data_IF_760101357912
#
_entry.id   IF_760101357912
#
_cell.length_a   1.000
_cell.length_b   1.000
_cell.length_c   1.000
_cell.angle_alpha   90.00
_cell.angle_beta   90.00
_cell.angle_gamma   90.00
#
_symmetry.space_group_name_H-M   'P 1'
#
loop_
_entity.id
_entity.type
_entity.pdbx_description
1 polymer ?
#
# COMPACT_ATOMS: atom_id res chain seq x y z
N UNK A 1 0.76 11.33 4.07
CA UNK A 1 1.65 11.57 3.00
C UNK A 1 3.31 10.86 2.64
N UNK A 2 3.83 10.86 1.97
CA UNK A 2 5.44 10.17 2.05
C UNK A 2 6.49 11.68 2.82
N UNK A 3 7.07 10.87 4.04
CA UNK A 3 7.59 11.90 4.64
C UNK A 3 9.28 11.38 4.68
N UNK A 4 10.11 12.05 5.56
CA UNK A 4 11.87 11.92 5.77
C UNK A 4 12.37 10.58 5.82
N UNK A 5 13.13 9.91 5.66
CA UNK A 5 13.57 8.46 5.98
C UNK A 5 13.11 8.03 7.10
N UNK A 6 13.58 8.68 8.08
CA UNK A 6 13.78 9.11 9.42
C UNK A 6 12.53 10.03 10.04
N UNK A 7 11.48 9.47 10.67
CA UNK A 7 10.56 9.89 10.92
C UNK A 7 10.87 11.00 12.61
N UNK A 8 10.40 12.07 12.39
CA UNK A 8 10.60 13.33 13.29
C UNK A 8 9.92 13.37 14.95
N UNK A 9 9.11 12.43 14.48
CA UNK A 9 8.39 12.27 15.88
C UNK A 9 8.56 11.19 16.76
N UNK A 10 8.76 9.96 15.80
CA UNK A 10 9.34 8.84 16.50
C UNK A 10 10.52 8.48 16.19
N UNK A 11 11.31 8.40 15.38
CA UNK A 11 12.65 8.04 15.18
C UNK A 11 12.66 7.12 14.28
N UNK A 12 11.53 6.28 13.74
CA UNK A 12 11.44 5.44 13.05
C UNK A 12 12.22 5.42 11.83
N UNK A 13 12.62 4.14 11.13
CA UNK A 13 12.66 4.22 9.83
C UNK A 13 12.10 2.67 8.96
N UNK A 14 11.57 3.62 7.91
CA UNK A 14 11.18 2.80 7.08
C UNK A 14 11.86 2.87 5.44
N UNK A 15 11.50 2.11 4.75
CA UNK A 15 12.09 1.63 3.03
C UNK A 15 11.28 2.54 2.40
N UNK A 16 11.73 3.72 1.47
CA UNK A 16 10.63 3.99 0.77
C UNK A 16 9.49 3.52 -0.26
N UNK A 17 10.01 2.44 -0.19
CA UNK A 17 8.77 1.27 -0.73
C UNK A 17 6.93 1.16 0.37
N UNK A 18 7.81 0.59 1.50
CA UNK A 18 6.88 0.77 2.64
C UNK A 18 6.11 2.26 3.04
N UNK A 19 6.66 3.71 2.77
CA UNK A 19 6.12 4.75 3.47
C UNK A 19 5.40 5.24 2.19
N UNK A 20 6.27 4.70 0.98
CA UNK A 20 4.95 4.85 -0.41
C UNK A 20 3.45 4.43 -0.56
N UNK A 21 3.60 2.87 -0.68
CA UNK A 21 2.58 2.33 -0.67
C UNK A 21 1.50 2.24 0.53
N UNK A 22 2.31 2.71 2.17
CA UNK A 22 1.17 3.18 3.10
C UNK A 22 0.46 4.07 2.82
N UNK A 23 1.20 5.49 2.08
CA UNK A 23 0.86 6.82 1.69
C UNK A 23 -0.41 6.45 0.42
N UNK A 24 -0.13 5.47 -0.49
CA UNK A 24 -1.02 5.04 -1.52
C UNK A 24 -2.84 5.44 -1.02
N UNK A 25 -3.09 4.78 0.11
CA UNK A 25 -4.71 4.68 0.18
C UNK A 25 -5.12 5.68 0.92
N UNK A 26 -5.06 7.11 0.49
CA UNK A 26 -5.14 8.12 0.78
C UNK A 26 -5.27 9.21 0.28
N UNK A 27 -5.22 10.36 0.62
CA UNK A 27 -4.83 11.79 -0.40
C UNK A 27 -3.62 11.37 -0.27
N UNK A 28 -2.32 10.89 -1.21
CA UNK A 28 -1.25 10.79 -1.20
C UNK A 28 -0.69 12.73 -1.23
N UNK A 29 0.62 12.57 -0.41
CA UNK A 29 1.33 13.85 -1.07
C UNK A 29 3.00 13.21 -0.50
N UNK A 30 3.87 14.25 -0.72
CA UNK A 30 5.04 14.28 -0.25
C UNK A 30 5.28 15.77 0.59
N UNK A 31 6.16 15.29 1.86
CA UNK A 31 6.50 16.13 2.96
C UNK A 31 7.50 16.13 3.27
N UNK A 32 8.94 16.12 2.94
CA UNK A 32 9.96 16.63 2.80
C UNK A 32 11.00 17.37 2.02
N UNK A 33 12.00 17.53 2.24
CA UNK A 33 12.67 18.23 1.77
C UNK A 33 13.39 17.75 -0.10
N UNK A 34 12.54 18.21 -1.05
CA UNK A 34 13.25 17.60 -2.07
C UNK A 34 14.80 17.84 -3.03
N UNK A 35 15.33 18.35 -2.40
CA UNK A 35 16.61 18.81 -2.42
C UNK A 35 17.48 18.22 -1.74
N UNK A 36 17.19 17.55 -0.37
CA UNK A 36 18.17 16.67 0.38
C UNK A 36 17.81 15.48 -0.14
N UNK A 37 17.25 15.28 -0.92
CA UNK A 37 16.94 13.51 -1.69
C UNK A 37 18.02 13.27 -2.26
N UNK A 38 18.39 11.28 -2.01
CA UNK A 38 19.11 10.87 -2.49
C UNK A 38 18.53 10.38 -4.04
N UNK A 39 19.39 10.04 -5.22
CA UNK A 39 18.73 9.22 -6.38
C UNK A 39 17.43 8.54 -5.71
N UNK A 40 17.89 7.54 -4.79
CA UNK A 40 17.36 6.39 -4.41
C UNK A 40 15.80 6.68 -4.19
N UNK A 41 15.85 7.61 -3.32
CA UNK A 41 14.41 8.33 -2.23
C UNK A 41 13.90 9.35 -3.87
N UNK A 42 14.41 10.28 -4.33
CA UNK A 42 13.80 10.75 -5.88
C UNK A 42 13.33 9.87 -6.19
N UNK A 43 13.73 9.04 -6.90
CA UNK A 43 13.13 7.37 -8.06
C UNK A 43 11.90 7.18 -6.96
N UNK A 44 12.00 6.87 -5.82
CA UNK A 44 10.95 6.60 -5.26
C UNK A 44 9.53 7.47 -5.17
N UNK A 45 9.48 8.76 -4.84
CA UNK A 45 8.77 9.80 -4.83
C UNK A 45 8.04 9.70 -6.05
N UNK A 46 9.15 9.73 -7.56
CA UNK A 46 8.59 9.87 -8.56
C UNK A 46 7.92 8.24 -8.99
N UNK A 47 7.89 7.33 -8.68
CA UNK A 47 7.21 5.96 -8.71
C UNK A 47 6.42 5.65 -8.53
N UNK A 48 6.18 6.26 -6.43
CA UNK A 48 4.86 6.58 -5.81
C UNK A 48 4.00 7.62 -6.43
N UNK A 49 4.63 8.70 -6.70
CA UNK A 49 3.28 9.61 -7.39
C UNK A 49 2.78 9.11 -9.13
N UNK A 50 3.37 8.54 -9.51
CA UNK A 50 3.26 7.83 -11.15
C UNK A 50 2.13 6.65 -10.47
N UNK A 51 2.23 6.09 -9.38
CA UNK A 51 1.63 5.05 -9.14
C UNK A 51 0.15 5.15 -8.64
N UNK A 52 0.16 6.33 -7.72
CA UNK A 52 -0.88 7.36 -7.50
C UNK A 52 -1.70 7.80 -8.43
N UNK A 53 -0.98 8.07 -9.12
CA UNK A 53 -1.88 8.20 -10.63
C UNK A 53 -2.39 7.53 -11.70
N UNK A 54 -2.22 6.65 -11.69
CA UNK A 54 -2.77 5.60 -12.30
C UNK A 54 -3.57 5.13 -11.44
N UNK A 55 -3.90 4.44 -10.02
CA UNK A 55 -4.70 4.47 -9.02
C UNK A 55 -5.89 5.41 -7.96
N UNK A 56 -5.67 6.42 -8.49
CA UNK A 56 -6.29 7.64 -7.31
C UNK A 56 -7.75 6.72 -7.69
N UNK A 57 -8.42 6.94 -9.11
CA UNK A 57 -10.04 6.94 -8.93
C UNK A 57 -10.12 6.01 -8.46
N UNK A 58 -9.72 4.39 -8.52
CA UNK A 58 -10.31 3.53 -7.63
C UNK A 58 -10.32 3.62 -6.53
N UNK A 59 -8.82 4.58 -5.51
CA UNK A 59 -8.50 4.24 -4.26
C UNK A 59 -9.82 5.49 -3.74
N UNK A 60 -10.09 6.30 -4.34
CA UNK A 60 -11.33 7.52 -4.06
C UNK A 60 -12.36 6.98 -4.03
N UNK A 61 -12.76 5.97 -5.11
CA UNK A 61 -14.44 5.92 -5.67
C UNK A 61 -14.42 4.49 -5.10
N UNK A 62 -13.64 3.68 -4.85
CA UNK A 62 -13.85 2.07 -3.71
C UNK A 62 -14.46 2.29 -2.79
N UNK A 63 -14.59 0.69 -2.34
CA UNK A 63 -15.00 0.15 -1.48
C UNK A 63 -13.66 -0.36 -0.31
N UNK A 64 -13.69 0.75 0.81
CA UNK A 64 -11.92 0.13 1.64
C UNK A 64 -12.27 -0.93 2.33
N UNK A 65 -11.57 -1.87 2.16
CA UNK A 65 -11.34 -3.28 2.87
C UNK A 65 -10.19 -3.23 4.22
N UNK A 66 -10.76 -3.87 5.44
CA UNK A 66 -9.75 -4.15 6.32
C UNK A 66 -9.43 -5.45 6.46
N UNK A 67 -8.23 -6.24 6.41
CA UNK A 67 -8.92 -7.66 6.56
C UNK A 67 -7.73 -8.35 7.75
N UNK A 68 -8.93 -9.12 8.55
CA UNK A 68 -7.97 -9.41 9.85
C UNK A 68 -7.46 -10.67 9.10
N UNK A 69 -5.75 -10.55 9.53
CA UNK A 69 -5.19 -11.45 9.51
C UNK A 69 -4.61 -12.53 10.44
N UNK A 70 -4.64 -13.89 11.15
CA UNK A 70 -4.34 -14.48 11.99
C UNK A 70 -3.17 -14.05 12.76
N UNK A 71 -2.22 -13.61 11.29
CA UNK A 71 -0.87 -13.47 12.00
C UNK A 71 -0.93 -11.79 11.86
N UNK A 72 -0.51 -11.12 13.44
CA UNK A 72 -1.50 -10.14 13.54
C UNK A 72 0.58 -9.14 13.46
N UNK A 73 1.55 -9.59 13.01
CA UNK A 73 2.32 -8.73 12.15
C UNK A 73 2.53 -8.68 10.83
N UNK A 74 1.17 -9.11 10.24
CA UNK A 74 0.47 -9.15 8.65
C UNK A 74 -0.96 -7.99 8.97
N UNK A 75 -0.19 -6.55 8.09
CA UNK A 75 -1.44 -5.72 8.05
C UNK A 75 -2.35 -5.61 6.76
N UNK A 76 -3.24 -5.84 6.71
CA UNK A 76 -3.75 -6.37 4.83
C UNK A 76 -4.75 -4.83 4.77
N UNK A 77 -4.93 -4.50 3.79
CA UNK A 77 -6.33 -4.06 3.11
C UNK A 77 -6.02 -3.66 1.88
N UNK A 78 -7.20 -2.94 1.53
CA UNK A 78 -7.58 -3.27 -0.17
C UNK A 78 -8.88 -1.95 -0.12
N UNK A 79 -8.85 -1.83 -1.70
CA UNK A 79 -10.28 -0.80 -2.28
C UNK A 79 -10.44 -1.64 -3.36
N UNK A 80 -12.03 -1.96 -3.14
CA UNK A 80 -12.59 -2.69 -5.22
C UNK A 80 -13.32 -1.53 -4.95
N UNK A 81 -13.95 -1.97 -6.58
CA UNK A 81 -14.23 -0.76 -6.99
C UNK A 81 -15.82 -0.78 -6.78
N UNK A 82 -16.88 -0.05 -7.17
CA UNK A 82 -18.23 -0.40 -6.74
C UNK A 82 -18.92 -1.13 -7.61
N UNK A 83 -18.63 -1.51 -8.49
CA UNK A 83 -19.14 -2.76 -9.57
C UNK A 83 -18.47 -3.98 -9.64
N UNK A 84 -17.18 -3.83 -8.69
CA UNK A 84 -16.43 -5.21 -8.40
C UNK A 84 -15.79 -5.89 -9.60
N UNK A 85 -15.52 -4.79 -10.63
CA UNK A 85 -14.69 -5.52 -11.36
C UNK A 85 -13.13 -5.30 -11.31
N UNK A 86 -12.63 -4.77 -10.40
CA UNK A 86 -11.09 -4.36 -10.17
C UNK A 86 -10.95 -4.63 -9.00
N UNK A 87 -9.97 -4.45 -7.89
CA UNK A 87 -9.29 -4.06 -6.93
C UNK A 87 -8.07 -3.62 -6.59
N UNK A 88 -7.21 -3.13 -5.52
CA UNK A 88 -6.00 -3.03 -5.15
C UNK A 88 -6.18 -3.42 -3.97
N UNK A 89 -5.30 -4.37 -3.42
CA UNK A 89 -4.88 -5.06 -2.36
C UNK A 89 -3.36 -4.33 -1.66
N UNK A 90 -3.30 -4.18 -0.57
CA UNK A 90 -1.70 -3.90 0.02
C UNK A 90 -1.65 -4.97 1.43
N UNK A 91 -0.50 -5.43 1.45
CA UNK A 91 -0.76 -6.83 2.29
C UNK A 91 0.85 -5.66 3.07
N UNK A 92 0.99 -5.66 4.12
CA UNK A 92 2.10 -5.06 4.87
C UNK A 92 2.73 -5.91 6.17
N UNK A 93 4.24 -6.56 5.96
CA UNK A 93 4.76 -7.44 7.17
C UNK A 93 5.52 -6.25 7.84
N UNK A 94 4.82 -6.06 9.27
CA UNK A 94 5.17 -4.85 9.95
C UNK A 94 6.02 -5.74 11.16
N UNK A 95 6.29 -6.90 11.50
CA UNK A 95 7.05 -7.44 12.20
C UNK A 95 7.93 -8.84 11.25
N UNK A 96 8.74 -9.55 11.89
CA UNK A 96 9.44 -10.36 11.17
C UNK A 96 8.33 -11.93 11.78
N UNK A 97 7.88 -12.91 11.28
CA UNK A 97 6.29 -13.51 11.20
C UNK A 97 7.07 -14.63 12.52
N UNK A 98 6.55 -14.99 12.98
CA UNK A 98 7.06 -16.09 14.36
C UNK A 98 7.32 -17.78 13.25
N UNK A 99 6.68 -17.75 12.29
CA UNK A 99 6.39 -19.41 12.05
C UNK A 99 6.99 -18.96 10.42
N UNK A 100 7.69 -19.98 9.28
CA UNK A 100 7.75 -19.84 8.07
C UNK A 100 7.12 -20.29 7.07
N UNK A 101 5.72 -20.84 7.39
CA UNK A 101 4.52 -20.59 6.50
C UNK A 101 4.01 -19.64 6.07
N UNK A 102 3.00 -19.20 5.13
CA UNK A 102 2.89 -18.20 4.21
C UNK A 102 1.48 -18.57 4.44
N UNK A 103 0.47 -17.17 5.12
CA UNK A 103 -0.92 -17.92 5.54
C UNK A 103 -1.86 -17.52 4.01
N UNK A 104 -3.05 -18.11 4.40
CA UNK A 104 -3.86 -17.78 3.13
C UNK A 104 -4.53 -16.30 3.03
N UNK A 105 -4.26 -15.64 2.04
CA UNK A 105 -5.22 -14.54 1.94
C UNK A 105 -6.25 -14.36 1.51
N UNK A 106 -7.47 -14.06 1.67
CA UNK A 106 -8.99 -14.12 0.82
C UNK A 106 -9.38 -12.48 0.17
N UNK A 107 -9.40 -12.36 -0.99
CA UNK A 107 -9.63 -10.84 -1.15
C UNK A 107 -10.68 -10.57 -1.28
N UNK A 108 -11.88 -10.02 -0.02
CA UNK A 108 -13.20 -9.72 -0.07
C UNK A 108 -13.63 -8.27 -1.04
N UNK A 109 -14.96 -8.48 -1.34
CA UNK A 109 -15.54 -7.55 -1.94
C UNK A 109 -15.78 -7.67 -3.42
N UNK A 110 -15.00 -8.94 -3.83
CA UNK A 110 -14.81 -9.34 -5.68
C UNK A 110 -15.95 -10.41 -5.88
N UNK A 111 -16.64 -9.99 -6.61
CA UNK A 111 -17.86 -10.98 -7.24
C UNK A 111 -17.48 -12.50 -7.80
N UNK A 112 -18.42 -13.44 -6.74
CA UNK A 112 -18.27 -15.07 -6.84
C UNK A 112 -17.45 -15.41 -8.13
N UNK A 113 -18.25 -14.77 -9.19
CA UNK A 113 -18.78 -15.75 -10.65
C UNK A 113 -17.70 -14.90 -11.97
N UNK A 114 -17.23 -14.13 -11.14
CA UNK A 114 -15.94 -13.32 -12.16
C UNK A 114 -14.83 -13.88 -11.97
N UNK A 115 -13.82 -13.79 -13.40
CA UNK A 115 -12.45 -13.84 -13.05
C UNK A 115 -11.55 -12.90 -13.27
N UNK A 116 -11.36 -12.63 -11.95
CA UNK A 116 -9.72 -12.11 -12.09
C UNK A 116 -8.51 -12.37 -12.92
N UNK A 117 -7.55 -11.21 -13.60
CA UNK A 117 -6.18 -11.07 -13.13
C UNK A 117 -5.71 -10.71 -12.04
N UNK A 118 -4.42 -11.49 -11.47
CA UNK A 118 -3.75 -10.78 -10.23
C UNK A 118 -2.45 -10.57 -11.00
N UNK A 119 -1.79 -9.19 -10.91
CA UNK A 119 -0.76 -8.37 -10.86
C UNK A 119 -0.20 -7.79 -9.58
N UNK A 120 0.98 -8.59 -9.69
CA UNK A 120 1.84 -7.63 -8.42
C UNK A 120 2.78 -6.27 -9.04
N UNK A 121 2.49 -5.46 -8.56
CA UNK A 121 2.76 -4.18 -8.55
C UNK A 121 3.84 -3.57 -8.02
#
# INVERSE_FOLDING_TARGET
HIGHRRCHATFRQHSIAFRGLTALFGHMGLELDPVAADAKESDGYRRYALLYKEWRQLIHTGVLWRVDMPDPSIQVQGVVSPDQSQALFMISQLAMPDYTLPGILRFPGLAAEVRYRLRVI
#
